data_IF_511296520839
#
_entry.id   IF_511296520839
#
_cell.length_a   1.000
_cell.length_b   1.000
_cell.length_c   1.000
_cell.angle_alpha   90.00
_cell.angle_beta   90.00
_cell.angle_gamma   90.00
#
_symmetry.space_group_name_H-M   'P 1'
#
loop_
_entity.id
_entity.type
_entity.pdbx_description
1 polymer ?
#
# COMPACT_ATOMS: atom_id res chain seq x y z
N UNK A 1 1.42 -0.34 11.00
CA UNK A 1 0.13 -0.49 11.11
C UNK A 1 -0.39 -1.14 11.95
N UNK A 2 -1.47 -0.71 12.49
CA UNK A 2 -1.97 -2.11 13.86
C UNK A 2 -2.84 -2.70 12.93
N UNK A 3 -3.34 -3.95 13.20
CA UNK A 3 -4.26 -4.93 12.62
C UNK A 3 -5.18 -4.27 11.99
N UNK A 4 -5.83 -3.84 13.04
CA UNK A 4 -7.43 -3.73 12.30
C UNK A 4 -7.33 -2.20 11.03
N UNK A 5 -6.66 -1.43 10.90
CA UNK A 5 -6.77 -0.86 10.06
C UNK A 5 -5.53 -1.38 8.80
N UNK A 6 -5.34 -2.57 8.93
CA UNK A 6 -4.90 -3.30 7.54
C UNK A 6 -6.06 -3.85 7.31
N UNK A 7 -7.39 -4.30 7.93
CA UNK A 7 -7.98 -4.96 7.87
C UNK A 7 -9.00 -3.74 7.06
N UNK A 8 -9.14 -2.86 7.53
CA UNK A 8 -9.65 -1.72 6.72
C UNK A 8 -9.01 -1.61 4.78
N UNK A 9 -8.20 -1.24 5.25
CA UNK A 9 -7.45 -1.19 4.00
C UNK A 9 -7.43 -2.07 2.67
N UNK A 10 -7.53 -3.87 3.40
CA UNK A 10 -7.74 -5.02 2.80
C UNK A 10 -8.61 -4.86 1.99
N UNK A 11 -9.85 -4.77 3.32
CA UNK A 11 -11.51 -4.80 2.69
C UNK A 11 -11.68 -3.37 1.29
N UNK A 12 -10.89 -2.70 1.44
CA UNK A 12 -11.55 -1.89 0.18
C UNK A 12 -10.44 -2.00 -1.07
N UNK A 13 -8.97 -2.31 -1.06
CA UNK A 13 -7.95 -2.74 -1.93
C UNK A 13 -8.17 -4.51 -2.39
N UNK A 14 -8.89 -5.20 -1.33
CA UNK A 14 -8.69 -7.00 -1.42
C UNK A 14 -9.62 -7.22 -3.01
N UNK A 15 -10.67 -6.98 -3.29
CA UNK A 15 -11.49 -6.91 -4.34
C UNK A 15 -10.97 -6.97 -5.89
N UNK A 16 -9.47 -5.37 -5.71
CA UNK A 16 -8.70 -5.28 -6.91
C UNK A 16 -7.70 -6.41 -7.04
N UNK A 17 -6.91 -6.56 -6.29
CA UNK A 17 -5.63 -7.41 -5.55
C UNK A 17 -6.00 -8.67 -6.10
N UNK A 18 -7.26 -9.35 -6.04
CA UNK A 18 -7.74 -10.88 -6.14
C UNK A 18 -7.24 -11.02 -7.27
N UNK A 19 -6.35 -12.12 -7.97
CA UNK A 19 -5.69 -12.84 -8.76
C UNK A 19 -6.43 -14.71 -9.28
N UNK A 20 -6.60 -14.61 -10.27
CA UNK A 20 -6.92 -15.70 -10.66
C UNK A 20 -5.70 -16.03 -11.53
N UNK A 21 -5.75 -17.65 -11.38
CA UNK A 21 -4.64 -18.39 -11.94
C UNK A 21 -4.51 -20.07 -12.21
N UNK A 22 -3.94 -20.11 -12.38
CA UNK A 22 -3.80 -22.12 -12.56
C UNK A 22 -3.24 -22.45 -11.56
N UNK A 23 -2.10 -21.52 -10.96
CA UNK A 23 -1.21 -21.98 -9.92
C UNK A 23 -1.79 -21.17 -8.92
N UNK A 24 -1.74 -21.57 -7.60
CA UNK A 24 -2.15 -20.84 -6.00
C UNK A 24 -1.96 -19.22 -6.42
N UNK A 25 -2.31 -18.34 -6.21
CA UNK A 25 -1.93 -16.99 -6.55
C UNK A 25 -1.33 -16.25 -5.11
N UNK A 26 -0.46 -15.50 -4.87
CA UNK A 26 -0.93 -15.01 -3.51
C UNK A 26 -2.28 -14.11 -3.05
N UNK A 27 -2.17 -14.15 -1.95
CA UNK A 27 -3.86 -13.34 -1.30
C UNK A 27 -3.75 -12.40 -1.63
N UNK A 28 -4.75 -11.86 -1.94
CA UNK A 28 -4.86 -9.89 -1.39
C UNK A 28 -3.86 -9.38 -0.11
N UNK A 29 -4.66 -10.20 0.84
CA UNK A 29 -3.93 -10.17 2.28
C UNK A 29 -2.00 -9.74 1.93
N UNK A 30 -1.42 -10.96 1.41
CA UNK A 30 0.03 -11.07 1.60
C UNK A 30 0.30 -10.33 0.36
N UNK A 31 -0.37 -9.69 -0.89
CA UNK A 31 -0.05 -8.50 -1.80
C UNK A 31 0.21 -7.62 -1.03
N UNK A 32 -0.81 -7.42 -0.20
CA UNK A 32 -0.82 -5.66 0.54
C UNK A 32 0.08 -5.83 1.82
N UNK A 33 0.48 -6.86 2.55
CA UNK A 33 1.68 -6.67 3.51
C UNK A 33 2.89 -6.75 2.84
N UNK A 34 3.08 -7.40 1.32
CA UNK A 34 4.69 -7.35 1.48
C UNK A 34 4.69 -5.99 0.38
N UNK A 35 3.73 -5.36 0.01
CA UNK A 35 3.54 -3.95 -0.75
C UNK A 35 3.92 -2.88 0.38
N UNK A 36 3.07 -2.97 1.36
CA UNK A 36 3.11 -2.31 2.82
C UNK A 36 4.75 -1.97 3.31
N UNK A 37 5.24 -3.32 3.30
CA UNK A 37 6.59 -3.79 4.26
C UNK A 37 7.69 -2.70 2.90
N UNK A 38 7.42 -2.55 1.45
CA UNK A 38 8.22 -1.84 0.45
C UNK A 38 7.88 -0.76 0.78
N UNK A 39 7.02 0.12 1.28
CA UNK A 39 6.69 1.18 1.52
C UNK A 39 7.12 2.12 2.85
N UNK A 40 7.28 0.87 3.93
CA UNK A 40 7.45 1.35 5.04
C UNK A 40 8.21 1.36 5.65
N UNK A 41 9.51 0.13 5.49
CA UNK A 41 10.93 0.21 5.53
C UNK A 41 11.38 0.36 3.82
N UNK A 42 12.73 0.88 4.03
CA UNK A 42 13.68 1.76 2.68
C UNK A 42 14.22 0.64 2.31
N UNK A 43 13.85 -0.84 2.52
CA UNK A 43 14.58 -2.37 2.27
C UNK A 43 15.06 -2.45 0.38
N UNK A 44 16.13 -2.68 0.42
CA UNK A 44 16.34 -3.66 -0.71
C UNK A 44 14.94 -4.49 -0.92
N UNK A 45 14.46 -4.64 -2.84
CA UNK A 45 13.50 -5.73 -3.24
C UNK A 45 13.97 -7.03 -3.42
N UNK A 46 15.49 -7.38 -2.85
CA UNK A 46 16.21 -8.69 -2.44
C UNK A 46 15.91 -8.81 -1.15
N UNK A 47 15.86 -8.16 0.04
CA UNK A 47 15.74 -8.45 1.39
C UNK A 47 14.49 -8.96 1.23
N UNK A 48 13.32 -7.96 0.98
CA UNK A 48 11.91 -8.44 1.35
C UNK A 48 11.47 -9.98 0.61
N UNK A 49 12.47 -9.90 -0.91
CA UNK A 49 11.79 -11.30 -1.52
C UNK A 49 12.41 -12.74 -1.03
N UNK A 50 13.07 -12.34 -0.29
CA UNK A 50 13.91 -13.70 0.68
C UNK A 50 12.93 -13.68 1.37
N UNK A 51 12.80 -12.91 2.45
CA UNK A 51 11.66 -12.80 3.65
C UNK A 51 10.22 -13.21 3.27
N UNK A 52 9.91 -13.22 2.33
CA UNK A 52 8.89 -13.90 1.64
C UNK A 52 9.12 -15.06 0.73
N UNK A 53 9.90 -14.95 0.41
CA UNK A 53 9.92 -16.87 -0.64
C UNK A 53 9.47 -16.53 -1.78
N UNK A 54 9.63 -14.97 -2.29
CA UNK A 54 8.84 -15.04 -3.62
C UNK A 54 10.02 -14.36 -4.18
N UNK A 55 9.82 -14.93 -5.69
CA UNK A 55 10.77 -14.60 -7.09
C UNK A 55 10.55 -12.97 -7.05
N UNK A 56 11.99 -12.47 -7.36
CA UNK A 56 12.04 -10.96 -7.68
C UNK A 56 11.08 -10.13 -8.75
N UNK A 57 11.12 -11.17 -9.86
CA UNK A 57 9.96 -10.75 -10.77
C UNK A 57 8.95 -10.65 -10.36
N UNK A 58 8.35 -11.74 -9.57
CA UNK A 58 6.85 -11.73 -8.93
C UNK A 58 6.81 -10.32 -8.08
N UNK A 59 7.62 -9.98 -6.66
CA UNK A 59 7.88 -9.47 -6.06
C UNK A 59 7.43 -7.95 -6.70
N UNK A 60 8.76 -7.48 -7.54
CA UNK A 60 8.27 -6.13 -8.56
C UNK A 60 7.08 -5.76 -9.43
N UNK A 61 6.69 -7.09 -9.62
CA UNK A 61 5.29 -7.22 -10.27
C UNK A 61 3.78 -6.75 -9.46
N UNK A 62 4.15 -7.69 -7.52
CA UNK A 62 3.16 -7.36 -6.58
C UNK A 62 2.79 -5.77 -6.32
N UNK A 63 4.43 -5.60 -5.89
CA UNK A 63 4.15 -4.16 -5.33
C UNK A 63 3.56 -3.05 -6.50
N UNK A 64 4.22 -2.76 -7.50
CA UNK A 64 3.55 -2.02 -8.85
C UNK A 64 2.77 -2.59 -8.63
N UNK A 65 1.65 -3.30 -9.56
CA UNK A 65 0.22 -3.39 -9.17
C UNK A 65 -0.59 -3.30 -7.89
N UNK A 66 -0.28 -3.34 -6.54
CA UNK A 66 -0.87 -3.57 -5.60
C UNK A 66 -0.89 -2.14 -5.15
N UNK A 67 0.24 -0.86 -5.23
CA UNK A 67 0.37 0.74 -5.42
C UNK A 67 -0.32 1.05 -5.96
N UNK A 68 -0.44 0.89 -7.19
CA UNK A 68 -1.49 1.43 -8.13
C UNK A 68 -2.83 1.31 -7.38
N UNK A 69 -3.23 -0.06 -7.38
CA UNK A 69 -4.08 -0.51 -6.82
C UNK A 69 -5.01 0.21 -5.06
N UNK A 70 -3.75 0.80 -4.34
CA UNK A 70 -3.92 1.37 -2.96
C UNK A 70 -4.34 2.79 -3.46
N UNK A 71 -3.56 3.31 -4.61
CA UNK A 71 -3.50 4.73 -4.93
C UNK A 71 -4.88 4.69 -5.71
N UNK A 72 -5.71 3.92 -6.72
CA UNK A 72 -6.74 4.42 -6.76
C UNK A 72 -7.98 4.05 -6.13
N UNK A 73 -7.31 3.25 -5.21
CA UNK A 73 -9.00 3.37 -3.92
C UNK A 73 -9.02 4.33 -3.53
N UNK A 74 -7.91 4.51 -2.70
CA UNK A 74 -7.64 5.59 -1.66
C UNK A 74 -7.48 7.18 -2.36
N UNK A 75 -6.94 7.51 -2.95
CA UNK A 75 -7.44 8.44 -3.84
C UNK A 75 -8.87 8.88 -3.93
N UNK A 76 -9.58 7.98 -3.92
CA UNK A 76 -11.12 8.47 -4.37
C UNK A 76 -12.17 8.34 -2.66
N UNK A 77 -11.78 7.78 -2.01
CA UNK A 77 -12.40 7.97 -0.89
C UNK A 77 -11.71 8.60 0.12
N UNK A 78 -10.44 9.05 0.34
CA UNK A 78 -9.52 9.65 1.39
C UNK A 78 -9.17 11.05 1.25
N UNK A 79 -8.34 11.08 -0.03
CA UNK A 79 -8.22 12.24 -0.69
C UNK A 79 -9.26 12.87 -1.32
N UNK A 80 -10.32 13.86 -0.84
CA UNK A 80 -11.11 14.53 -1.26
C UNK A 80 -10.03 15.46 -2.36
N UNK A 81 -10.39 15.56 -3.44
CA UNK A 81 -9.37 17.07 -4.22
C UNK A 81 -9.18 18.19 -4.05
N UNK A 82 -7.66 18.28 -3.11
CA UNK A 82 -8.05 19.65 -2.52
C UNK A 82 -7.80 21.09 -3.34
N UNK A 83 -9.16 21.61 -3.39
CA UNK A 83 -9.04 22.94 -4.30
C UNK A 83 -8.29 23.68 -4.00
N UNK A 84 -7.71 24.26 -5.10
CA UNK A 84 -6.64 25.27 -4.72
C UNK A 84 -6.52 26.55 -3.62
N UNK A 85 -8.06 26.34 -2.62
CA UNK A 85 -8.31 27.24 -1.41
C UNK A 85 -7.94 26.11 -0.06
N UNK A 86 -7.99 25.28 -0.46
CA UNK A 86 -7.83 24.28 1.03
C UNK A 86 -6.54 24.10 1.48
N UNK A 87 -5.61 24.09 0.65
CA UNK A 87 -4.05 23.77 0.96
C UNK A 87 -3.96 24.68 2.08
N UNK A 88 -3.98 25.89 2.08
CA UNK A 88 -3.63 26.57 2.57
C UNK A 88 -4.18 26.76 4.50
N UNK A 89 -5.54 26.40 4.41
CA UNK A 89 -5.77 26.09 5.69
C UNK A 89 -5.56 24.78 6.55
N UNK A 90 -5.45 23.44 5.26
CA UNK A 90 -4.63 22.33 5.65
C UNK A 90 -3.16 22.60 5.88
N UNK A 91 -2.68 23.39 5.64
CA UNK A 91 -1.11 23.27 6.02
C UNK A 91 -0.91 24.25 7.65
N UNK A 92 -2.06 24.43 8.10
CA UNK A 92 -1.83 25.42 9.47
C UNK A 92 -2.76 24.47 10.44
N UNK A 93 -2.92 23.45 9.89
CA UNK A 93 -3.77 22.39 10.88
C UNK A 93 -3.07 20.82 10.72
N UNK A 94 -2.20 21.02 9.72
CA UNK A 94 -1.33 19.30 10.04
C UNK A 94 -0.01 20.25 10.97
N UNK A 95 -0.49 19.42 11.84
CA UNK A 95 0.36 18.96 13.18
C UNK A 95 1.57 18.46 11.96
N UNK A 96 2.94 19.39 12.94
CA UNK A 96 4.38 18.87 12.38
C UNK A 96 3.99 16.76 12.35
N UNK A 97 4.12 15.91 11.25
CA UNK A 97 4.42 14.41 11.90
C UNK A 97 5.90 14.47 12.54
N UNK A 98 5.90 14.59 13.85
CA UNK A 98 7.41 14.22 14.28
C UNK A 98 7.54 13.61 13.78
N UNK A 99 8.49 12.73 12.59
CA UNK A 99 9.51 11.97 12.23
C UNK A 99 10.94 12.11 12.77
N UNK A 100 10.42 11.57 14.45
CA UNK A 100 11.68 11.08 15.15
C UNK A 100 12.44 10.26 14.55
N UNK A 101 13.96 11.36 14.32
CA UNK A 101 15.56 10.85 14.18
C UNK A 101 16.06 11.02 14.95
#
# INVERSE_FOLDING_TARGET
MNPSQFDEVLALVGPVLQKRSHREPLSPSQRLAITWRYLSEGDSLFSIASGYKVGRSTLSLVIEGTTEAIWNTLNKTVLKPLYVEDYKKNSQQMEPMEFAA
#
